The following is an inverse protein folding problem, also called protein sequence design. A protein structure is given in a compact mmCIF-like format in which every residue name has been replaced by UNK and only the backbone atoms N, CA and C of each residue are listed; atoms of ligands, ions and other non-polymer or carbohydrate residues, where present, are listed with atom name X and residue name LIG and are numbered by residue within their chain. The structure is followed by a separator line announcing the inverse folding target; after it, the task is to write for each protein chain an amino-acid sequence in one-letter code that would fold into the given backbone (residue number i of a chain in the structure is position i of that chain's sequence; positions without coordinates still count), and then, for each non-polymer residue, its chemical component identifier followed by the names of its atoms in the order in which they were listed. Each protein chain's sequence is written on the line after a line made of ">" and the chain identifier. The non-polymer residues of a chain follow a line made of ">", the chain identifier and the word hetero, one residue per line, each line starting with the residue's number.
data_IF_009445466827
#
_entry.id   IF_009445466827
#
_cell.length_a   1.000
_cell.length_b   1.000
_cell.length_c   1.000
_cell.angle_alpha   90.00
_cell.angle_beta   90.00
_cell.angle_gamma   90.00
#
_symmetry.space_group_name_H-M   'P 1'
#
loop_
_entity.id
_entity.type
_entity.pdbx_description
1 polymer ?
#
# COMPACT_ATOMS: atom_id res chain seq x y z
N UNK A 1 1.64 -22.02 -14.50
CA UNK A 1 2.50 -22.06 -14.21
C UNK A 1 3.22 -20.77 -14.24
N UNK A 2 3.38 -20.18 -12.73
CA UNK A 2 3.92 -18.86 -13.09
C UNK A 2 5.53 -18.53 -13.03
N UNK A 3 5.66 -17.69 -14.18
CA UNK A 3 6.70 -17.29 -14.40
C UNK A 3 7.55 -16.32 -13.77
N UNK A 4 8.28 -16.93 -12.51
CA UNK A 4 9.40 -16.45 -11.71
C UNK A 4 9.45 -14.79 -11.99
N UNK A 5 9.24 -13.81 -10.87
CA UNK A 5 9.82 -12.65 -11.11
C UNK A 5 11.09 -11.74 -10.92
N UNK A 6 11.49 -11.24 -12.02
CA UNK A 6 12.98 -10.74 -12.33
C UNK A 6 13.22 -9.97 -10.93
N UNK A 7 14.62 -9.63 -10.69
CA UNK A 7 15.50 -8.60 -9.58
C UNK A 7 15.02 -7.59 -10.22
N UNK A 8 14.37 -6.51 -9.59
CA UNK A 8 13.59 -5.26 -9.72
C UNK A 8 12.53 -5.14 -10.58
N UNK A 9 11.63 -6.06 -10.90
CA UNK A 9 10.13 -5.53 -11.09
C UNK A 9 9.45 -5.56 -9.94
N UNK A 10 8.89 -4.16 -9.80
CA UNK A 10 7.78 -3.64 -8.83
C UNK A 10 7.46 -4.86 -7.91
N UNK A 11 6.90 -6.19 -8.91
CA UNK A 11 5.72 -6.18 -8.65
C UNK A 11 7.06 -7.60 -7.51
N UNK A 12 8.17 -7.97 -7.31
CA UNK A 12 8.88 -8.34 -6.82
C UNK A 12 9.28 -7.67 -5.35
N UNK A 13 9.48 -6.40 -5.34
CA UNK A 13 9.50 -5.56 -4.57
C UNK A 13 8.98 -5.45 -3.52
N UNK A 14 7.04 -5.15 -4.05
CA UNK A 14 6.30 -5.19 -3.84
C UNK A 14 5.78 -6.36 -2.75
N UNK A 15 6.30 -7.48 -3.51
CA UNK A 15 6.06 -8.54 -2.75
C UNK A 15 7.10 -8.92 -1.20
N UNK A 16 8.44 -8.72 -1.86
CA UNK A 16 9.29 -8.65 -0.73
C UNK A 16 9.08 -8.06 0.50
N UNK A 17 8.66 -6.45 -0.13
CA UNK A 17 7.79 -5.61 1.17
C UNK A 17 6.86 -6.55 1.50
N UNK A 18 5.90 -6.95 1.17
CA UNK A 18 4.87 -7.81 1.93
C UNK A 18 5.10 -8.46 2.52
N UNK A 19 5.83 -9.15 2.28
CA UNK A 19 6.60 -10.32 3.17
C UNK A 19 7.12 -10.27 4.55
N UNK A 20 7.11 -8.93 4.71
CA UNK A 20 8.08 -8.75 6.27
C UNK A 20 7.24 -7.91 6.76
N UNK A 21 6.00 -7.67 6.21
CA UNK A 21 4.80 -6.79 7.27
C UNK A 21 3.73 -7.75 7.80
N UNK A 22 3.21 -7.21 9.01
CA UNK A 22 2.36 -8.05 9.57
C UNK A 22 0.86 -7.89 8.97
N UNK A 23 0.82 -6.61 8.24
CA UNK A 23 -0.59 -6.44 7.96
C UNK A 23 -0.33 -5.48 6.92
N UNK A 24 -1.19 -6.00 5.45
CA UNK A 24 -1.29 -4.46 4.34
C UNK A 24 -2.88 -4.34 4.11
N UNK A 25 -3.01 -2.81 3.61
CA UNK A 25 -4.43 -2.00 3.48
C UNK A 25 -3.87 -2.09 1.74
N UNK A 26 -5.19 -2.52 0.87
CA UNK A 26 -4.86 -2.09 -0.52
C UNK A 26 -5.69 -1.26 -0.85
N UNK A 27 -6.20 -0.25 -1.49
CA UNK A 27 -6.87 0.54 -2.09
C UNK A 27 -7.10 0.60 -3.45
N UNK A 28 -7.95 0.26 -4.22
CA UNK A 28 -7.77 -0.33 -5.58
C UNK A 28 -9.18 1.34 -6.36
N UNK A 29 -8.83 1.88 -7.10
CA UNK A 29 -9.48 2.72 -7.82
C UNK A 29 -9.46 2.80 -9.31
N UNK A 30 -10.48 2.54 -10.40
CA UNK A 30 -10.56 2.87 -11.42
C UNK A 30 -10.23 4.33 -12.14
N UNK A 31 -8.96 4.78 -11.67
CA UNK A 31 -8.50 5.71 -11.71
C UNK A 31 -6.87 5.93 -11.92
N UNK A 32 -6.41 7.12 -12.02
CA UNK A 32 -5.00 7.06 -12.11
C UNK A 32 -4.71 7.47 -10.57
N UNK A 33 -3.49 7.09 -10.42
CA UNK A 33 -2.98 6.84 -9.35
C UNK A 33 -2.81 7.96 -8.47
N UNK A 34 -2.35 9.01 -9.30
CA UNK A 34 -2.92 10.69 -8.44
C UNK A 34 -4.13 11.23 -8.13
N UNK A 35 -5.03 10.75 -8.42
CA UNK A 35 -6.47 10.78 -7.99
C UNK A 35 -6.72 10.41 -6.53
N UNK A 36 -6.40 8.43 -6.98
CA UNK A 36 -6.43 7.81 -5.63
C UNK A 36 -5.50 7.77 -4.53
N UNK A 37 -4.48 8.84 -4.82
CA UNK A 37 -3.30 9.03 -3.91
C UNK A 37 -3.97 10.61 -3.13
N UNK A 38 -4.45 11.49 -3.92
CA UNK A 38 -4.80 12.66 -3.39
C UNK A 38 -6.51 12.33 -2.74
N UNK A 39 -7.12 11.82 -3.02
CA UNK A 39 -8.22 10.61 -1.96
C UNK A 39 -7.64 10.36 -1.03
N UNK A 40 -6.67 9.39 -0.90
CA UNK A 40 -6.16 9.03 0.53
C UNK A 40 -5.96 9.90 1.20
N UNK A 41 -5.16 11.13 1.15
CA UNK A 41 -4.74 12.03 1.67
C UNK A 41 -5.84 12.85 2.15
N UNK A 42 -6.43 13.17 1.14
CA UNK A 42 -7.58 14.53 1.85
C UNK A 42 -8.43 13.90 2.82
N UNK A 43 -8.52 11.97 3.06
CA UNK A 43 -9.16 11.54 4.62
C UNK A 43 -8.30 10.55 5.40
N UNK A 44 -7.07 10.37 5.13
CA UNK A 44 -5.95 10.35 6.12
C UNK A 44 -4.70 10.95 6.13
N UNK A 45 -4.84 12.50 6.58
CA UNK A 45 -3.35 13.59 6.47
C UNK A 45 -2.54 12.97 7.16
N UNK A 46 -2.34 12.56 7.51
CA UNK A 46 -0.78 11.12 8.16
C UNK A 46 -0.80 10.52 6.97
N UNK A 47 -1.10 10.24 5.94
CA UNK A 47 -0.16 9.77 4.91
C UNK A 47 0.14 11.08 3.83
N UNK A 48 0.29 12.09 4.11
CA UNK A 48 1.31 13.38 3.86
C UNK A 48 2.91 13.72 3.91
N UNK A 49 2.68 12.60 5.42
CA UNK A 49 4.18 13.11 5.77
C UNK A 49 4.89 11.98 4.94
N UNK A 50 4.53 11.06 4.51
CA UNK A 50 5.03 9.91 3.05
C UNK A 50 5.36 10.56 2.05
N UNK A 51 6.89 10.57 2.16
CA UNK A 51 7.01 11.46 0.64
C UNK A 51 7.38 10.23 -0.48
N UNK A 52 6.94 10.67 -1.68
CA UNK A 52 7.11 9.64 -2.57
C UNK A 52 8.31 10.17 -3.50
N UNK A 53 8.83 9.39 -3.21
CA UNK A 53 10.26 9.12 -3.89
C UNK A 53 9.99 9.38 -5.30
N UNK A 54 9.39 10.12 -6.39
CA UNK A 54 9.01 10.77 -7.55
C UNK A 54 7.59 10.44 -7.48
N UNK A 55 6.72 10.61 -8.66
CA UNK A 55 5.38 9.65 -9.11
C UNK A 55 4.72 8.60 -8.11
N UNK A 56 3.26 8.43 -6.84
CA UNK A 56 3.26 7.40 -7.14
C UNK A 56 3.68 5.71 -7.25
N UNK A 57 4.41 5.06 -6.39
CA UNK A 57 5.58 4.11 -7.37
C UNK A 57 6.14 3.46 -6.03
N UNK A 58 7.13 4.28 -4.79
CA UNK A 58 7.53 3.90 -3.96
C UNK A 58 7.84 4.94 -3.01
N UNK A 59 7.61 5.27 -1.58
CA UNK A 59 8.03 6.08 -0.78
C UNK A 59 8.77 5.50 0.55
N UNK A 60 9.46 6.58 0.52
CA UNK A 60 10.68 5.99 1.68
C UNK A 60 9.75 6.63 3.41
N UNK A 61 10.02 5.92 3.77
CA UNK A 61 9.78 6.23 5.13
C UNK A 61 10.60 6.77 6.13
N UNK A 62 10.74 7.98 6.90
CA UNK A 62 11.00 8.36 8.24
C UNK A 62 10.50 9.37 8.96
N UNK A 63 9.07 8.62 9.96
CA UNK A 63 9.39 9.08 11.39
C UNK A 63 8.20 8.29 11.87
N UNK A 64 8.95 7.21 13.18
CA UNK A 64 8.17 7.25 14.38
C UNK A 64 6.30 6.15 13.22
N UNK A 65 6.50 5.75 12.66
CA UNK A 65 5.37 4.67 12.93
C UNK A 65 5.20 3.52 12.20
N UNK A 66 6.36 2.86 11.51
CA UNK A 66 6.22 1.72 11.20
C UNK A 66 5.20 1.13 10.07
N UNK A 67 4.86 2.42 9.08
CA UNK A 67 4.20 1.99 8.05
C UNK A 67 5.17 2.38 6.31
N UNK A 68 4.71 1.82 5.45
CA UNK A 68 4.97 2.10 4.25
C UNK A 68 3.80 2.07 3.33
N UNK A 69 4.23 3.17 2.26
CA UNK A 69 2.97 2.91 1.32
C UNK A 69 3.32 2.93 0.03
N UNK A 70 2.92 2.15 -1.02
CA UNK A 70 3.28 1.86 -2.19
C UNK A 70 2.04 2.42 -3.64
N UNK A 71 2.48 2.85 -4.76
CA UNK A 71 1.95 2.86 -5.23
C UNK A 71 2.02 1.45 -6.83
N UNK A 72 0.51 1.15 -7.65
CA UNK A 72 0.95 0.20 -8.45
C UNK A 72 -0.07 1.36 -9.46
N UNK A 73 0.39 1.34 -10.36
CA UNK A 73 -0.49 2.01 -11.88
C UNK A 73 -1.02 0.71 -12.83
N UNK A 74 -1.87 0.37 -13.23
CA UNK A 74 -2.55 -0.58 -14.08
C UNK A 74 -3.21 0.30 -15.45
N UNK A 75 -3.72 -0.55 -16.36
CA UNK A 75 -4.40 -0.33 -17.36
C UNK A 75 -5.85 0.01 -17.29
N UNK A 76 -6.24 -0.69 -16.05
CA UNK A 76 -7.65 -0.92 -15.65
C UNK A 76 -7.62 0.10 -14.79
N UNK A 77 -6.72 0.81 -13.66
CA UNK A 77 -7.04 1.31 -12.51
C UNK A 77 -5.70 1.65 -11.92
N UNK A 78 -5.61 1.99 -10.53
CA UNK A 78 -4.71 2.06 -9.62
C UNK A 78 -4.80 1.32 -8.32
N UNK A 79 -3.81 0.81 -7.89
CA UNK A 79 -3.60 0.85 -6.39
C UNK A 79 -2.93 1.20 -5.34
N UNK A 80 -3.30 1.35 -4.29
CA UNK A 80 -2.55 2.08 -3.34
C UNK A 80 -2.01 0.96 -2.12
N UNK A 81 -0.78 0.20 -1.74
CA UNK A 81 -0.85 -0.66 -0.70
C UNK A 81 0.01 0.60 0.62
N UNK A 82 -0.90 0.30 1.74
CA UNK A 82 -0.43 0.95 3.16
C UNK A 82 -0.09 -0.38 3.67
N UNK A 83 1.23 -0.71 4.16
CA UNK A 83 1.85 -1.89 4.58
C UNK A 83 2.32 -1.66 6.40
N UNK A 84 1.78 -2.30 7.46
CA UNK A 84 2.05 -1.48 8.53
C UNK A 84 3.01 -3.02 9.20
N UNK A 85 4.57 -2.53 9.88
CA UNK A 85 5.17 -3.47 10.02
C UNK A 85 4.48 -3.70 11.71
N UNK A 86 5.13 -5.15 11.53
CA UNK A 86 4.73 -5.45 13.31
C UNK A 86 5.35 -4.56 14.33
N UNK A 87 6.04 -3.72 14.32
CA UNK A 87 6.33 -2.77 15.87
C UNK A 87 5.60 -1.60 15.66
N UNK A 88 4.85 -1.62 14.78
CA UNK A 88 3.87 0.06 14.41
C UNK A 88 3.30 0.02 15.32
N UNK A 89 2.87 1.05 15.65
CA UNK A 89 1.90 1.45 16.88
C UNK A 89 0.21 1.15 16.16
N UNK A 90 -0.49 -0.19 16.16
CA UNK A 90 -1.31 -0.37 15.56
C UNK A 90 -2.68 0.43 16.07
N UNK A 91 -2.78 1.15 17.37
CA UNK A 91 -4.29 1.71 18.01
C UNK A 91 -3.92 3.40 16.78
N UNK A 92 -2.68 3.71 16.51
CA UNK A 92 -2.87 4.79 15.87
C UNK A 92 -2.54 5.06 14.47
N UNK A 93 -2.17 3.98 13.90
CA UNK A 93 -2.36 2.94 12.35
C UNK A 93 -4.30 3.27 12.25
N UNK A 94 -5.10 1.85 13.20
CA UNK A 94 -6.34 2.04 12.91
C UNK A 94 -7.00 3.24 13.06
N UNK A 95 -6.40 4.41 13.83
CA UNK A 95 -7.30 5.72 14.22
C UNK A 95 -7.34 6.30 13.11
N UNK A 96 -5.95 6.56 12.67
CA UNK A 96 -5.54 7.80 11.86
C UNK A 96 -5.47 7.72 10.18
N UNK A 97 -4.93 5.74 9.93
CA UNK A 97 -4.76 5.46 8.47
C UNK A 97 -6.38 5.10 8.38
N UNK A 98 -6.97 3.79 8.67
CA UNK A 98 -7.65 2.31 8.75
C UNK A 98 -9.12 3.67 8.27
N UNK A 99 -9.40 4.00 9.64
CA UNK A 99 -10.66 3.86 9.54
C UNK A 99 -11.17 5.09 9.11
N UNK A 100 -10.32 6.72 8.89
CA UNK A 100 -10.65 7.35 7.94
C UNK A 100 -11.05 6.89 6.25
N UNK A 101 -10.31 5.56 6.28
CA UNK A 101 -10.17 5.67 4.39
C UNK A 101 -11.14 4.09 4.22
N UNK A 102 -11.98 3.82 5.45
CA UNK A 102 -13.07 3.19 5.03
C UNK A 102 -14.39 3.86 4.70
N UNK A 103 -14.44 4.96 4.98
CA UNK A 103 -15.36 5.80 4.69
C UNK A 103 -15.44 6.48 3.27
N UNK A 104 -14.72 6.20 2.34
CA UNK A 104 -14.43 6.30 0.93
C UNK A 104 -14.92 4.99 0.02
N UNK A 105 -15.24 4.12 0.57
CA UNK A 105 -15.82 3.49 -0.08
C UNK A 105 -16.62 3.70 -1.08
N UNK A 106 -17.82 4.60 -0.62
CA UNK A 106 -18.86 5.36 -1.10
C UNK A 106 -18.25 6.27 -2.73
N UNK A 107 -16.96 6.41 -2.66
CA UNK A 107 -16.21 6.71 -4.33
C UNK A 107 -15.96 5.95 -5.36
N UNK A 108 -16.51 4.64 -5.02
CA UNK A 108 -15.79 3.45 -5.55
C UNK A 108 -14.69 2.68 -5.66
N UNK A 109 -13.71 3.33 -4.83
CA UNK A 109 -12.67 2.86 -3.72
C UNK A 109 -13.18 1.59 -2.87
N UNK A 110 -12.08 0.46 -4.07
CA UNK A 110 -12.18 -0.73 -2.50
C UNK A 110 -11.50 -1.28 -2.42
N UNK A 111 -11.27 -1.57 -0.99
CA UNK A 111 -10.34 -1.83 0.13
C UNK A 111 -10.24 -3.47 -0.10
N UNK A 112 -9.22 -3.95 0.13
CA UNK A 112 -8.30 -5.35 0.54
C UNK A 112 -7.92 -5.30 1.56
N UNK A 113 -7.52 -6.51 2.46
CA UNK A 113 -6.26 -6.82 3.94
C UNK A 113 -5.72 -8.08 3.33
N UNK A 114 -4.65 -7.58 3.00
CA UNK A 114 -3.84 -8.81 3.09
C UNK A 114 -2.69 -8.97 4.09
N UNK A 115 -2.48 -9.73 4.39
CA UNK A 115 -2.17 -10.68 5.60
C UNK A 115 -0.92 -11.78 5.75
N UNK A 116 0.39 -11.73 5.88
CA UNK A 116 1.56 -12.50 5.94
C UNK A 116 1.16 -14.15 5.89
N UNK A 117 0.23 -14.44 6.02
CA UNK A 117 0.12 -16.04 5.63
C UNK A 117 -0.71 -16.29 4.44
N UNK A 118 -1.21 -15.32 3.66
CA UNK A 118 -1.94 -15.07 2.33
C UNK A 118 -1.32 -15.04 1.48
N UNK A 119 0.25 -14.75 1.40
CA UNK A 119 1.11 -14.37 0.79
C UNK A 119 2.03 -15.52 0.27
N UNK A 120 1.82 -16.38 -0.67
CA UNK A 120 3.42 -17.72 -1.45
C UNK A 120 4.15 -17.17 -1.67
N UNK A 121 5.08 -16.67 -0.91
CA UNK A 121 6.18 -16.64 -1.87
C UNK A 121 7.35 -17.07 -2.78
N UNK A 122 6.98 -16.62 -3.84
CA UNK A 122 7.25 -17.10 -5.37
C UNK A 122 9.39 -17.25 -5.48
N UNK A 123 9.51 -18.52 -5.39
CA UNK A 123 11.21 -19.13 -5.52
C UNK A 123 12.24 -17.89 -6.53
N UNK A 124 12.93 -17.54 -6.34
CA UNK A 124 13.50 -16.78 -7.37
C UNK A 124 13.82 -18.10 -8.87
N UNK A 125 14.56 -17.84 -9.63
CA UNK A 125 15.05 -18.56 -10.32
C UNK A 125 16.29 -18.32 -10.89
#
# INVERSE_FOLDING_TARGET
>A
MNKGWEEGDPRYTGHLLLSQVGLAYVWWWERPIEDLWDTLVGRAPTLAAIQPAGRPGFSRFQHDGGIFAFGVDGREGSAIVVAVLPDADSDYVFKHVVLPLDEIAERGVSRHLVSQGEVEVPQPT
#
